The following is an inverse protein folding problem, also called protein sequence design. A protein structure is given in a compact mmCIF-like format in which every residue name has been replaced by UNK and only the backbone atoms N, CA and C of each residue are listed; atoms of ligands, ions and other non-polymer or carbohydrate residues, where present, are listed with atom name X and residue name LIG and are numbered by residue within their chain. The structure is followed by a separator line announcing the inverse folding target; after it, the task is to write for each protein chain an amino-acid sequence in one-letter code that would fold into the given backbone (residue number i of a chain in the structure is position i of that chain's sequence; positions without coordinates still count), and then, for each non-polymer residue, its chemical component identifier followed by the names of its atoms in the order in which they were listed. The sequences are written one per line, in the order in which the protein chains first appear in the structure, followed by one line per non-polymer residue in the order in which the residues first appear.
data_IF_051479563133
#
_entry.id   IF_051479563133
#
_cell.length_a   1.000
_cell.length_b   1.000
_cell.length_c   1.000
_cell.angle_alpha   90.00
_cell.angle_beta   90.00
_cell.angle_gamma   90.00
#
_symmetry.space_group_name_H-M   'P 1'
#
loop_
_entity.id
_entity.type
_entity.pdbx_description
1 polymer ?
#
# COMPACT_ATOMS: atom_id res chain seq x y z
N UNK A 1 16.92 -32.64 43.37
CA UNK A 1 16.36 -31.35 43.39
C UNK A 1 15.97 -31.36 42.35
N UNK A 2 14.71 -31.48 41.38
CA UNK A 2 14.05 -31.23 40.16
C UNK A 2 13.18 -29.81 40.51
N UNK A 3 13.52 -28.70 39.42
CA UNK A 3 12.35 -27.20 39.52
C UNK A 3 11.91 -27.51 38.49
N UNK A 4 10.62 -28.42 38.49
CA UNK A 4 9.46 -27.99 36.99
C UNK A 4 9.02 -26.00 37.22
N UNK A 5 9.70 -25.27 36.19
CA UNK A 5 8.74 -24.30 36.03
C UNK A 5 7.68 -24.23 35.33
N UNK A 6 6.34 -23.66 35.60
CA UNK A 6 5.00 -23.57 35.14
C UNK A 6 5.29 -22.63 35.03
N UNK A 7 4.88 -22.09 33.48
CA UNK A 7 4.54 -20.99 32.69
C UNK A 7 3.22 -20.76 32.47
N UNK A 8 2.79 -19.79 33.42
CA UNK A 8 0.93 -19.45 32.47
C UNK A 8 1.22 -17.87 31.81
N UNK A 9 0.47 -18.47 30.98
CA UNK A 9 0.28 -17.71 29.88
C UNK A 9 -0.63 -16.88 29.84
N UNK A 10 -0.05 -15.02 30.01
CA UNK A 10 -1.28 -14.48 30.25
C UNK A 10 -2.15 -14.08 28.86
N UNK A 11 -3.72 -14.79 28.60
CA UNK A 11 -4.73 -14.32 28.12
C UNK A 11 -4.91 -12.59 27.93
N UNK A 12 -4.36 -11.86 26.72
CA UNK A 12 -5.65 -10.56 27.12
C UNK A 12 -6.10 -10.33 26.04
N UNK A 13 -7.59 -11.13 26.46
CA UNK A 13 -9.04 -10.88 25.63
C UNK A 13 -9.41 -9.86 26.67
N UNK A 14 -9.99 -8.79 25.66
CA UNK A 14 -11.02 -7.88 25.80
C UNK A 14 -11.27 -6.73 26.92
N UNK A 15 -11.02 -5.72 26.36
CA UNK A 15 -11.74 -4.29 26.99
C UNK A 15 -11.67 -3.24 25.41
N UNK A 16 -13.22 -3.57 24.94
CA UNK A 16 -14.23 -3.04 24.69
C UNK A 16 -14.83 -2.15 25.16
N UNK A 17 -14.20 -0.94 25.57
CA UNK A 17 -15.06 0.61 26.45
C UNK A 17 -15.34 1.06 25.68
N UNK A 18 -17.17 0.91 25.56
CA UNK A 18 -17.93 1.59 24.70
C UNK A 18 -18.23 3.04 25.53
N UNK A 19 -18.07 3.79 25.26
CA UNK A 19 -17.79 5.22 25.35
C UNK A 19 -19.39 5.70 25.57
N UNK A 20 -20.36 5.62 25.91
CA UNK A 20 -21.91 6.25 26.21
C UNK A 20 -21.66 7.00 27.31
N UNK A 21 -21.62 8.41 26.11
CA UNK A 21 -21.09 9.39 27.13
C UNK A 21 -23.57 10.01 27.17
N UNK A 22 -23.54 9.80 28.63
CA UNK A 22 -25.07 10.59 28.89
C UNK A 22 -24.91 11.89 28.38
N UNK A 23 -25.84 12.28 27.76
CA UNK A 23 -26.54 13.33 27.28
C UNK A 23 -26.65 14.54 28.08
N UNK A 24 -26.44 14.16 29.46
CA UNK A 24 -26.59 15.38 30.84
C UNK A 24 -25.53 15.87 31.06
N UNK A 25 -24.15 15.64 30.65
CA UNK A 25 -22.83 16.74 30.50
C UNK A 25 -23.05 17.63 29.83
N UNK A 26 -23.86 18.06 28.65
CA UNK A 26 -23.67 19.13 28.34
C UNK A 26 -24.19 20.50 28.96
N UNK A 27 -25.42 20.37 29.59
CA UNK A 27 -26.00 21.48 30.49
C UNK A 27 -25.21 22.29 31.65
N UNK A 28 -23.94 21.06 32.25
CA UNK A 28 -23.40 21.79 33.02
C UNK A 28 -21.95 22.63 32.82
N UNK A 29 -21.44 22.68 32.17
CA UNK A 29 -20.94 23.30 31.39
C UNK A 29 -20.78 24.97 30.67
N UNK A 30 -22.47 24.74 30.20
CA UNK A 30 -23.43 25.98 29.70
C UNK A 30 -23.51 26.94 30.71
N UNK A 31 -23.79 26.33 31.76
CA UNK A 31 -24.05 27.02 33.31
C UNK A 31 -22.82 27.67 33.83
N UNK A 32 -21.50 27.02 34.20
CA UNK A 32 -20.11 27.50 34.52
C UNK A 32 -19.67 28.70 33.81
N UNK A 33 -19.78 29.08 32.64
CA UNK A 33 -19.70 29.64 31.69
C UNK A 33 -20.50 31.29 32.15
N UNK A 34 -21.39 31.16 32.93
CA UNK A 34 -22.51 31.90 33.01
C UNK A 34 -22.14 33.31 34.66
N UNK A 35 -20.90 32.81 34.63
CA UNK A 35 -20.34 33.19 36.29
C UNK A 35 -19.71 34.41 35.93
N UNK A 36 -18.94 34.93 35.21
CA UNK A 36 -17.49 35.03 34.17
C UNK A 36 -17.90 36.65 33.93
N UNK A 37 -18.89 37.27 33.83
CA UNK A 37 -19.64 38.63 33.72
C UNK A 37 -19.04 38.54 32.27
N UNK A 38 -18.97 37.64 30.92
CA UNK A 38 -18.77 37.73 29.74
C UNK A 38 -20.10 38.35 29.33
N UNK A 39 -20.05 39.59 28.83
CA UNK A 39 -21.38 39.71 28.23
C UNK A 39 -21.14 39.14 27.27
N UNK A 40 -23.21 39.32 26.16
CA UNK A 40 -23.22 38.47 25.14
C UNK A 40 -22.59 38.97 23.97
N UNK A 41 -21.53 38.52 23.78
CA UNK A 41 -21.15 38.50 22.44
C UNK A 41 -21.89 38.49 21.48
N UNK A 42 -22.35 38.99 20.11
CA UNK A 42 -23.21 38.29 19.49
C UNK A 42 -22.42 37.87 18.59
N UNK A 43 -22.57 36.45 19.13
CA UNK A 43 -21.98 35.09 17.56
C UNK A 43 -23.33 35.06 16.25
N UNK A 44 -22.59 36.07 15.46
CA UNK A 44 -23.36 36.42 13.84
C UNK A 44 -22.67 34.76 13.65
N UNK A 45 -23.50 33.66 13.48
CA UNK A 45 -23.01 32.36 12.43
C UNK A 45 -23.51 33.36 11.37
N UNK A 46 -21.96 33.58 10.46
CA UNK A 46 -22.25 33.40 9.54
C UNK A 46 -22.13 31.91 8.76
N UNK A 47 -23.40 31.75 8.12
CA UNK A 47 -24.37 31.13 7.22
C UNK A 47 -23.31 31.48 5.77
N UNK A 48 -22.31 29.84 5.67
CA UNK A 48 -21.48 29.38 4.82
C UNK A 48 -22.22 28.75 3.64
N UNK A 49 -22.37 29.91 2.65
CA UNK A 49 -23.11 29.47 1.63
C UNK A 49 -22.78 27.59 0.77
N UNK A 50 -23.82 27.14 0.48
CA UNK A 50 -23.21 25.57 0.53
C UNK A 50 -22.47 25.73 -1.07
N UNK A 51 -20.99 24.86 -0.90
CA UNK A 51 -20.34 24.62 -1.87
C UNK A 51 -20.88 23.64 -3.50
N UNK A 52 -21.42 24.12 -4.40
CA UNK A 52 -21.78 23.63 -5.21
C UNK A 52 -21.07 22.99 -5.45
N UNK A 53 -20.92 20.84 -4.94
CA UNK A 53 -20.17 20.41 -5.11
C UNK A 53 -20.85 19.19 -6.25
N UNK A 54 -20.64 20.40 -8.12
CA UNK A 54 -20.96 19.52 -9.42
C UNK A 54 -20.65 18.10 -9.08
N UNK A 55 -21.18 17.22 -9.18
CA UNK A 55 -20.77 15.99 -9.17
C UNK A 55 -19.94 15.47 -10.26
N UNK A 56 -19.12 15.33 -10.13
CA UNK A 56 -17.79 14.44 -11.31
C UNK A 56 -18.82 13.69 -12.56
N UNK A 57 -18.83 13.63 -13.52
CA UNK A 57 -19.94 12.55 -14.32
C UNK A 57 -19.43 11.48 -14.23
N UNK A 58 -19.38 10.34 -13.68
CA UNK A 58 -18.44 9.29 -13.80
C UNK A 58 -18.99 8.29 -14.64
N UNK A 59 -18.33 8.67 -15.72
CA UNK A 59 -18.35 7.79 -17.46
C UNK A 59 -17.91 6.10 -17.44
N UNK A 60 -18.57 5.62 -16.52
CA UNK A 60 -18.52 4.44 -16.08
C UNK A 60 -19.63 3.37 -16.10
N UNK A 61 -20.19 2.54 -17.15
CA UNK A 61 -21.46 1.98 -16.83
C UNK A 61 -20.89 1.00 -15.55
N UNK A 62 -21.49 1.26 -14.02
CA UNK A 62 -22.05 0.52 -13.10
C UNK A 62 -22.93 -0.41 -13.50
N UNK A 63 -22.82 -1.59 -14.28
CA UNK A 63 -23.28 -2.98 -13.99
C UNK A 63 -22.45 -3.58 -12.27
N UNK A 64 -23.74 -3.61 -11.12
CA UNK A 64 -23.23 -3.55 -10.33
C UNK A 64 -22.70 -5.27 -10.11
N UNK A 65 -22.88 -6.04 -11.13
CA UNK A 65 -21.98 -7.30 -11.21
C UNK A 65 -21.06 -7.50 -11.77
N UNK A 66 -20.36 -6.23 -12.63
CA UNK A 66 -18.98 -6.67 -13.11
C UNK A 66 -17.36 -6.55 -12.20
N UNK A 67 -17.79 -7.58 -11.66
CA UNK A 67 -16.05 -7.39 -10.72
C UNK A 67 -15.45 -7.94 -11.98
N UNK A 68 -14.60 -6.70 -12.89
CA UNK A 68 -13.07 -7.46 -13.39
C UNK A 68 -12.69 -8.25 -12.55
N UNK A 69 -12.12 -9.56 -13.42
CA UNK A 69 -11.28 -10.47 -13.22
C UNK A 69 -9.70 -9.87 -12.57
N UNK A 70 -10.21 -9.65 -11.75
CA UNK A 70 -8.85 -9.18 -10.89
C UNK A 70 -7.72 -10.47 -10.11
N UNK A 71 -7.03 -10.64 -11.33
CA UNK A 71 -5.96 -11.39 -11.35
C UNK A 71 -5.17 -10.83 -10.19
N UNK A 72 -5.12 -11.80 -9.26
CA UNK A 72 -3.82 -11.68 -7.72
C UNK A 72 -2.59 -11.43 -8.08
N UNK A 73 -2.48 -9.88 -8.18
CA UNK A 73 -1.08 -9.26 -8.20
C UNK A 73 -0.42 -9.49 -6.94
N UNK A 74 1.19 -10.20 -7.23
CA UNK A 74 1.75 -9.94 -5.70
C UNK A 74 3.18 -9.02 -6.20
N UNK A 75 2.97 -8.15 -5.39
CA UNK A 75 4.52 -6.74 -5.55
C UNK A 75 5.87 -7.26 -4.87
N UNK A 76 6.82 -7.30 -4.79
CA UNK A 76 7.42 -7.37 -4.50
C UNK A 76 8.05 -6.27 -4.19
N UNK A 77 8.33 -5.75 -3.05
CA UNK A 77 9.47 -5.20 -2.09
C UNK A 77 10.69 -5.58 -1.38
N UNK A 78 11.24 -5.17 -2.68
CA UNK A 78 12.51 -5.91 -2.58
C UNK A 78 14.01 -4.94 -1.75
N UNK A 79 14.25 -5.13 -0.72
CA UNK A 79 15.41 -4.19 -0.27
C UNK A 79 16.80 -5.25 -0.11
N UNK A 80 16.49 -6.76 -0.26
CA UNK A 80 17.48 -7.58 0.31
C UNK A 80 17.20 -8.55 -1.14
N UNK A 81 17.75 -8.59 -2.12
CA UNK A 81 17.69 -9.02 -3.31
C UNK A 81 18.04 -10.47 -3.13
N UNK A 82 19.20 -10.86 -2.06
CA UNK A 82 19.83 -12.13 -2.06
C UNK A 82 18.92 -13.20 -1.57
N UNK A 83 18.17 -12.48 -0.46
CA UNK A 83 16.90 -13.68 0.03
C UNK A 83 15.91 -14.13 -0.78
N UNK A 84 16.06 -12.91 -2.25
CA UNK A 84 14.85 -14.10 -3.23
C UNK A 84 15.41 -14.60 -4.16
N UNK A 85 16.96 -14.91 -4.52
CA UNK A 85 17.43 -15.30 -5.09
C UNK A 85 17.83 -17.22 -5.25
N UNK A 86 17.64 -17.65 -3.58
CA UNK A 86 17.95 -18.71 -3.76
C UNK A 86 16.74 -19.44 -4.37
N UNK A 87 17.93 -20.85 -5.23
CA UNK A 87 17.44 -21.83 -5.47
C UNK A 87 16.00 -22.71 -4.77
N UNK A 88 15.01 -23.09 -5.43
CA UNK A 88 14.00 -23.97 -4.34
C UNK A 88 14.39 -25.35 -5.61
N UNK A 89 14.32 -26.43 -4.68
CA UNK A 89 14.48 -27.77 -5.13
C UNK A 89 13.19 -28.35 -5.93
N UNK A 90 13.01 -28.64 -6.86
CA UNK A 90 11.92 -29.33 -7.17
C UNK A 90 10.98 -29.86 -5.90
N UNK A 91 9.72 -29.69 -5.71
CA UNK A 91 8.73 -29.95 -4.79
C UNK A 91 7.29 -30.41 -5.20
N UNK A 92 7.48 -31.82 -4.16
CA UNK A 92 5.46 -32.01 -4.66
C UNK A 92 4.94 -31.89 -3.37
N UNK A 93 3.96 -31.59 -3.05
CA UNK A 93 3.40 -31.73 -1.47
C UNK A 93 1.81 -31.79 -1.84
N UNK A 94 1.44 -33.10 -1.40
CA UNK A 94 -0.09 -33.31 -1.33
C UNK A 94 -0.80 -32.44 -0.43
N UNK A 95 -2.02 -32.40 -0.84
CA UNK A 95 -3.14 -31.91 0.41
C UNK A 95 -2.66 -30.87 1.26
N UNK A 96 -1.90 -29.77 1.40
CA UNK A 96 -1.09 -29.10 1.92
C UNK A 96 -1.73 -27.92 2.03
N UNK A 97 -1.99 -27.22 3.94
CA UNK A 97 -2.49 -26.49 3.41
C UNK A 97 -1.49 -24.76 3.20
N UNK A 98 -1.81 -23.71 2.91
CA UNK A 98 -0.61 -22.36 2.59
C UNK A 98 0.00 -22.25 3.86
N UNK A 99 -0.34 -22.31 5.26
CA UNK A 99 0.54 -21.46 6.16
C UNK A 99 2.11 -23.17 6.01
N UNK A 100 1.22 -24.33 5.51
CA UNK A 100 2.31 -25.59 5.55
C UNK A 100 3.25 -25.72 4.52
N UNK A 101 3.07 -24.60 3.28
CA UNK A 101 3.52 -24.52 2.09
C UNK A 101 5.03 -23.91 2.53
N UNK A 102 4.55 -22.53 3.11
CA UNK A 102 5.13 -21.19 3.32
C UNK A 102 6.35 -21.68 4.22
N UNK A 103 5.75 -22.63 5.44
CA UNK A 103 6.77 -23.12 6.35
C UNK A 103 7.63 -23.83 5.90
N UNK A 104 7.09 -24.55 4.83
CA UNK A 104 7.90 -25.94 4.35
C UNK A 104 9.50 -25.46 3.39
N UNK A 105 8.69 -23.77 2.70
CA UNK A 105 9.43 -23.23 1.99
C UNK A 105 10.64 -22.49 2.52
N UNK A 106 10.07 -21.78 3.30
CA UNK A 106 11.00 -21.19 4.99
C UNK A 106 11.98 -22.27 5.25
N UNK A 107 11.78 -23.39 5.59
CA UNK A 107 12.91 -24.01 6.19
C UNK A 107 13.75 -24.75 5.20
N UNK A 108 13.33 -25.30 3.78
CA UNK A 108 14.64 -25.52 2.87
C UNK A 108 15.36 -24.02 2.18
N UNK A 109 15.05 -22.92 2.51
CA UNK A 109 15.91 -21.43 2.35
C UNK A 109 16.00 -20.67 3.21
N UNK A 110 16.10 -21.58 4.20
CA UNK A 110 16.35 -20.92 5.18
C UNK A 110 16.17 -19.42 5.92
N UNK A 111 14.74 -18.73 4.80
CA UNK A 111 14.87 -17.75 5.23
C UNK A 111 13.59 -17.20 6.49
N UNK A 112 13.18 -16.56 6.97
CA UNK A 112 12.22 -16.19 8.28
C UNK A 112 11.51 -16.03 6.90
N UNK A 113 9.98 -16.45 6.76
CA UNK A 113 8.72 -15.99 6.65
C UNK A 113 7.54 -15.91 7.55
N UNK A 114 6.65 -14.40 7.17
CA UNK A 114 5.79 -13.83 8.40
C UNK A 114 4.91 -14.16 7.16
N UNK A 115 3.33 -14.27 8.09
CA UNK A 115 2.37 -14.23 6.41
C UNK A 115 1.41 -13.24 7.66
N UNK A 116 0.74 -12.82 7.20
CA UNK A 116 -0.51 -11.72 7.88
C UNK A 116 -1.52 -12.74 7.39
N UNK A 117 -1.85 -13.48 8.57
CA UNK A 117 -2.57 -14.61 8.20
C UNK A 117 -4.41 -14.03 8.60
N UNK A 118 -4.19 -12.90 9.64
CA UNK A 118 -5.27 -12.14 9.63
C UNK A 118 -6.33 -11.14 8.50
N UNK A 119 -4.87 -10.71 8.16
CA UNK A 119 -5.20 -10.00 6.98
C UNK A 119 -6.13 -10.75 5.16
N UNK A 120 -5.35 -11.93 5.32
CA UNK A 120 -5.53 -13.01 4.61
C UNK A 120 -6.96 -13.33 4.57
N UNK A 121 -7.50 -13.85 6.26
CA UNK A 121 -8.59 -14.55 6.44
C UNK A 121 -9.78 -13.02 6.11
N UNK A 122 -9.59 -11.84 6.32
CA UNK A 122 -10.25 -10.75 5.98
C UNK A 122 -10.73 -10.57 4.58
N UNK A 123 -10.06 -11.07 3.85
CA UNK A 123 -10.20 -11.28 2.25
C UNK A 123 -10.86 -12.93 1.92
N UNK A 124 -11.21 -13.02 2.76
CA UNK A 124 -12.12 -14.93 2.41
C UNK A 124 -10.84 -15.86 1.89
N UNK A 125 -9.84 -15.54 2.27
CA UNK A 125 -9.00 -16.36 1.66
C UNK A 125 -8.55 -17.77 3.27
N UNK A 126 -9.79 -19.25 2.87
CA UNK A 126 -9.63 -19.93 3.22
C UNK A 126 -8.42 -20.60 3.50
N UNK A 127 -7.49 -20.40 4.36
CA UNK A 127 -6.33 -20.97 4.76
C UNK A 127 -6.35 -22.67 5.46
N UNK A 128 -7.64 -23.66 5.60
CA UNK A 128 -7.98 -24.34 6.12
C UNK A 128 -8.03 -25.25 4.62
N UNK A 129 -8.32 -24.47 3.72
CA UNK A 129 -8.01 -24.94 2.49
C UNK A 129 -6.98 -25.93 1.96
N UNK A 130 -7.10 -27.75 1.58
CA UNK A 130 -5.58 -28.44 1.65
C UNK A 130 -5.73 -27.98 -0.05
N UNK A 131 -4.38 -28.05 -0.77
CA UNK A 131 -4.32 -27.97 -2.06
C UNK A 131 -2.98 -29.33 -2.36
N UNK A 132 -2.96 -29.40 -3.33
CA UNK A 132 -2.10 -29.92 -4.39
C UNK A 132 -1.10 -29.21 -4.68
N UNK A 133 0.41 -28.60 -4.33
CA UNK A 133 1.37 -27.56 -4.79
C UNK A 133 2.73 -28.49 -5.47
N UNK A 134 2.55 -28.39 -6.68
CA UNK A 134 4.03 -29.05 -7.43
C UNK A 134 4.43 -27.62 -8.09
N UNK A 135 6.17 -27.77 -7.31
CA UNK A 135 6.64 -26.58 -7.98
C UNK A 135 7.84 -27.27 -8.56
N UNK A 136 8.19 -26.95 -9.49
CA UNK A 136 9.67 -26.77 -10.52
C UNK A 136 10.40 -26.43 -9.97
N UNK A 137 12.48 -26.66 -10.15
CA UNK A 137 13.03 -26.08 -10.08
C UNK A 137 13.29 -24.97 -10.15
N UNK A 138 13.28 -23.93 -9.48
CA UNK A 138 12.66 -22.63 -9.68
C UNK A 138 13.52 -21.92 -8.49
N UNK A 139 13.47 -20.66 -9.34
CA UNK A 139 14.05 -19.25 -7.85
C UNK A 139 12.80 -19.26 -6.81
N UNK A 140 13.27 -19.02 -5.67
CA UNK A 140 12.38 -18.79 -4.34
C UNK A 140 11.58 -17.88 -4.53
N UNK A 141 11.69 -16.16 -5.53
CA UNK A 141 10.86 -15.69 -5.83
C UNK A 141 9.29 -15.81 -6.66
N UNK A 142 9.92 -16.73 -8.16
CA UNK A 142 9.12 -17.73 -8.27
C UNK A 142 8.05 -19.01 -7.98
N UNK A 143 8.72 -19.51 -7.17
CA UNK A 143 7.85 -20.66 -6.20
C UNK A 143 7.00 -20.02 -5.29
N UNK A 144 7.74 -18.81 -4.68
CA UNK A 144 6.17 -17.91 -3.48
C UNK A 144 5.47 -17.28 -4.72
N UNK A 145 5.57 -16.81 -5.56
CA UNK A 145 4.30 -16.35 -6.48
C UNK A 145 3.81 -17.20 -6.96
N UNK A 146 4.15 -18.43 -7.45
CA UNK A 146 3.45 -19.50 -8.28
C UNK A 146 2.26 -20.25 -6.50
N UNK A 147 2.71 -20.34 -6.00
CA UNK A 147 2.19 -20.89 -4.10
C UNK A 147 0.78 -19.45 -3.86
N UNK A 148 1.52 -18.79 -3.93
CA UNK A 148 0.30 -17.39 -3.24
C UNK A 148 -0.62 -17.58 -4.30
N UNK A 149 -0.27 -17.29 -5.72
CA UNK A 149 -1.34 -17.39 -6.89
C UNK A 149 -2.58 -18.67 -7.03
N UNK A 150 -1.56 -19.48 -6.69
CA UNK A 150 -2.66 -21.13 -6.73
C UNK A 150 -3.51 -20.61 -5.40
N UNK A 151 -3.42 -20.20 -4.23
CA UNK A 151 -4.19 -20.43 -2.49
C UNK A 151 -4.93 -19.19 -2.44
N UNK A 152 -4.39 -18.11 -3.36
CA UNK A 152 -5.22 -16.80 -3.35
C UNK A 152 -5.11 -15.61 -4.85
N UNK A 153 -5.75 -16.43 -5.61
CA UNK A 153 -6.28 -15.65 -6.86
C UNK A 153 -6.61 -14.61 -7.38
N UNK A 154 -7.00 -14.25 -6.53
CA UNK A 154 -8.05 -13.30 -6.45
C UNK A 154 -7.59 -11.88 -5.19
N UNK A 155 -6.55 -12.30 -4.97
CA UNK A 155 -5.92 -10.73 -3.44
C UNK A 155 -4.73 -10.54 -4.23
N UNK A 156 -4.66 -8.85 -4.17
CA UNK A 156 -3.59 -8.49 -4.13
C UNK A 156 -2.70 -8.47 -3.09
N UNK A 157 -1.26 -8.75 -2.99
CA UNK A 157 -0.49 -9.03 -1.82
C UNK A 157 0.80 -8.60 -2.21
N UNK A 158 1.10 -7.98 -1.12
CA UNK A 158 2.57 -7.33 -1.03
C UNK A 158 3.07 -8.12 -0.61
N UNK A 159 4.67 -8.56 -0.93
CA UNK A 159 6.21 -9.34 -0.39
C UNK A 159 6.74 -8.21 0.44
N UNK A 160 7.03 -8.00 1.21
CA UNK A 160 8.32 -7.35 1.79
C UNK A 160 9.34 -7.42 2.42
N UNK A 161 10.70 -7.76 1.64
CA UNK A 161 11.49 -8.14 2.55
C UNK A 161 12.65 -7.01 3.43
N UNK A 162 12.48 -7.53 4.83
CA UNK A 162 13.40 -6.85 5.65
C UNK A 162 13.87 -6.89 6.61
N UNK A 163 15.01 -6.96 6.79
CA UNK A 163 15.98 -7.43 7.91
C UNK A 163 15.63 -9.34 8.29
N UNK A 164 15.87 -9.47 7.40
CA UNK A 164 16.18 -11.03 6.63
C UNK A 164 15.00 -12.20 7.27
N UNK A 165 13.81 -10.79 6.98
CA UNK A 165 12.52 -11.54 7.26
C UNK A 165 11.82 -11.06 5.88
N UNK A 166 10.88 -12.31 5.25
CA UNK A 166 9.78 -11.76 4.38
C UNK A 166 8.60 -12.18 4.80
N UNK A 167 8.22 -10.64 5.19
CA UNK A 167 6.46 -10.12 5.30
C UNK A 167 5.60 -10.17 3.95
N UNK A 168 4.33 -11.28 4.04
CA UNK A 168 3.63 -11.64 3.38
C UNK A 168 2.65 -10.96 4.21
N UNK A 169 1.97 -9.97 3.19
CA UNK A 169 0.85 -8.99 3.80
C UNK A 169 -0.18 -8.62 2.30
N UNK A 170 -1.54 -8.41 2.86
CA UNK A 170 -2.72 -7.88 1.56
C UNK A 170 -2.04 -6.29 1.49
N UNK A 171 -2.55 -5.99 -0.06
CA UNK A 171 -2.70 -4.57 -0.32
C UNK A 171 -3.16 -3.93 0.59
N UNK A 172 -4.58 -4.26 0.65
CA UNK A 172 -5.55 -3.72 2.24
C UNK A 172 -4.76 -3.21 3.49
N UNK A 173 -4.08 -4.33 3.86
CA UNK A 173 -2.90 -3.61 5.36
C UNK A 173 -2.17 -3.58 4.82
N UNK A 174 -1.21 -3.05 3.78
CA UNK A 174 -0.26 -2.23 3.35
C UNK A 174 -0.09 -0.89 3.88
N UNK A 175 -1.93 -0.39 3.01
CA UNK A 175 -1.98 0.75 2.80
C UNK A 175 -2.48 1.43 4.12
N UNK A 176 -2.66 0.52 5.56
CA UNK A 176 -3.04 1.00 6.49
C UNK A 176 -1.86 1.44 7.18
N UNK A 177 -0.71 1.32 6.61
CA UNK A 177 0.57 1.41 7.76
C UNK A 177 1.21 2.59 6.86
N UNK A 178 1.24 3.71 6.90
CA UNK A 178 1.74 5.07 6.43
C UNK A 178 3.38 5.44 6.78
N UNK A 179 4.32 5.43 6.07
CA UNK A 179 5.49 5.94 6.33
C UNK A 179 6.27 7.09 5.53
N UNK A 180 6.41 7.57 6.80
CA UNK A 180 7.01 9.60 6.06
C UNK A 180 8.44 9.30 5.33
N UNK A 181 9.19 9.31 4.38
CA UNK A 181 10.30 9.42 3.94
C UNK A 181 10.47 11.13 3.60
N UNK A 182 11.64 11.83 3.18
CA UNK A 182 11.76 12.57 2.50
C UNK A 182 13.03 12.54 1.80
N UNK A 183 12.70 12.76 0.21
CA UNK A 183 13.45 12.07 -1.00
C UNK A 183 14.24 13.38 -1.63
N UNK A 184 14.86 13.64 -1.78
CA UNK A 184 15.53 14.87 -3.05
C UNK A 184 14.85 14.72 -4.04
N UNK A 185 14.40 15.75 -4.67
CA UNK A 185 13.75 15.93 -5.90
C UNK A 185 14.53 15.28 -6.92
N UNK A 186 15.78 15.62 -7.02
CA UNK A 186 16.83 15.02 -8.21
C UNK A 186 16.62 13.27 -8.48
N UNK A 187 16.53 12.91 -7.20
CA UNK A 187 16.56 11.56 -6.78
C UNK A 187 15.25 10.91 -7.48
N UNK A 188 14.19 11.37 -7.00
CA UNK A 188 12.87 11.15 -7.75
C UNK A 188 12.81 11.30 -9.13
N UNK A 189 13.54 11.87 -9.97
CA UNK A 189 13.59 12.50 -10.99
C UNK A 189 14.26 11.53 -11.87
N UNK A 190 15.57 10.83 -11.02
CA UNK A 190 15.95 9.87 -11.76
C UNK A 190 15.65 8.59 -12.08
N UNK A 191 14.68 8.12 -10.56
CA UNK A 191 13.96 7.09 -10.81
C UNK A 191 12.17 6.76 -11.30
N UNK A 192 12.08 8.15 -11.42
CA UNK A 192 10.55 8.25 -12.46
C UNK A 192 10.51 7.37 -13.55
N UNK A 193 11.36 8.33 -14.26
CA UNK A 193 11.65 7.52 -15.61
C UNK A 193 11.80 5.55 -15.85
N UNK A 194 11.69 5.03 -14.74
CA UNK A 194 11.93 3.66 -14.57
C UNK A 194 10.47 3.40 -14.29
N UNK A 195 9.64 3.92 -13.11
CA UNK A 195 8.30 4.09 -12.92
C UNK A 195 7.82 3.75 -14.05
N UNK A 196 7.95 4.52 -14.64
CA UNK A 196 6.64 5.11 -16.27
C UNK A 196 6.89 4.03 -17.14
N UNK A 197 8.34 4.25 -17.32
CA UNK A 197 8.47 2.52 -18.59
C UNK A 197 7.94 1.36 -18.41
N UNK A 198 7.92 0.91 -16.82
CA UNK A 198 7.37 -0.10 -16.55
C UNK A 198 5.53 0.22 -16.50
N UNK A 199 5.39 0.84 -16.94
CA UNK A 199 3.46 1.12 -17.03
C UNK A 199 3.23 1.55 -18.23
N UNK A 200 3.37 2.94 -18.73
CA UNK A 200 2.74 3.30 -20.26
C UNK A 200 3.72 4.23 -20.89
N UNK A 201 3.74 4.72 -22.47
CA UNK A 201 4.39 6.15 -22.74
C UNK A 201 4.53 7.08 -22.07
N UNK A 202 5.55 7.71 -21.89
CA UNK A 202 5.80 9.36 -21.13
C UNK A 202 5.81 9.83 -22.77
N UNK A 203 6.23 9.47 -24.11
CA UNK A 203 5.91 9.96 -25.12
C UNK A 203 4.44 9.81 -25.42
N UNK A 204 3.19 9.51 -25.02
CA UNK A 204 2.10 10.00 -24.88
C UNK A 204 1.58 11.20 -24.08
N UNK A 205 2.27 11.68 -22.99
CA UNK A 205 2.40 12.86 -22.51
C UNK A 205 2.94 14.19 -23.22
N UNK A 206 3.84 13.45 -23.82
CA UNK A 206 4.77 14.45 -25.17
C UNK A 206 4.19 15.27 -26.27
N UNK A 207 3.51 14.01 -26.24
CA UNK A 207 2.33 14.36 -27.83
C UNK A 207 1.41 14.88 -27.09
N UNK A 208 0.77 14.66 -26.04
CA UNK A 208 -0.27 15.55 -25.47
C UNK A 208 -0.22 16.79 -25.45
N UNK A 209 0.56 17.35 -24.70
CA UNK A 209 1.67 18.67 -24.29
C UNK A 209 1.71 19.23 -25.97
N UNK A 210 2.06 18.53 -27.24
CA UNK A 210 2.58 19.11 -27.95
C UNK A 210 1.16 19.62 -29.26
N UNK A 211 -0.10 19.14 -29.21
CA UNK A 211 -1.33 19.15 -29.60
C UNK A 211 -2.36 20.75 -29.10
N UNK A 212 -1.77 20.90 -27.82
CA UNK A 212 -2.94 22.27 -26.85
C UNK A 212 -2.01 23.79 -27.14
N UNK A 213 -0.63 23.73 -27.85
CA UNK A 213 -0.20 24.87 -28.26
C UNK A 213 -0.65 26.32 -29.26
N UNK A 214 -2.33 25.92 -29.25
CA UNK A 214 -2.31 27.24 -29.72
C UNK A 214 -3.30 28.49 -28.78
N UNK A 215 -2.94 27.87 -27.41
CA UNK A 215 -3.60 28.66 -26.56
C UNK A 215 -2.50 29.54 -25.96
N UNK A 216 -2.92 31.05 -25.56
CA UNK A 216 -1.77 31.89 -24.24
C UNK A 216 -1.12 31.21 -23.70
N UNK A 217 0.11 31.45 -23.62
CA UNK A 217 1.58 31.11 -22.97
C UNK A 217 1.00 31.43 -21.23
N UNK A 218 0.47 29.89 -21.07
CA UNK A 218 0.61 29.90 -19.25
C UNK A 218 1.62 30.02 -19.18
N UNK A 219 1.61 30.39 -17.20
CA UNK A 219 2.93 31.32 -16.63
C UNK A 219 3.56 29.79 -16.72
N UNK A 220 4.74 29.58 -16.59
CA UNK A 220 5.96 28.65 -16.38
C UNK A 220 5.50 27.85 -15.07
N UNK A 221 4.70 27.16 -14.62
CA UNK A 221 4.45 26.03 -13.75
C UNK A 221 6.01 25.81 -13.38
N UNK A 222 6.51 25.98 -11.93
CA UNK A 222 8.10 25.16 -11.47
C UNK A 222 7.60 23.53 -11.89
N UNK A 223 8.90 23.41 -12.59
CA UNK A 223 9.07 21.61 -12.79
C UNK A 223 8.94 20.97 -12.00
N UNK A 224 8.77 21.42 -10.58
CA UNK A 224 8.13 20.46 -9.47
C UNK A 224 6.92 20.19 -8.96
N UNK A 225 5.60 20.83 -9.80
CA UNK A 225 4.06 20.37 -9.53
C UNK A 225 4.26 19.52 -11.15
N UNK A 226 5.00 19.22 -12.02
CA UNK A 226 4.72 18.61 -13.16
C UNK A 226 5.11 17.17 -11.93
N UNK A 227 6.18 17.37 -11.59
CA UNK A 227 6.45 15.79 -11.35
C UNK A 227 5.54 15.21 -9.95
N UNK A 228 5.19 15.62 -9.18
CA UNK A 228 4.05 15.83 -8.15
C UNK A 228 2.73 15.03 -8.44
N UNK A 229 2.25 15.42 -9.58
CA UNK A 229 1.12 15.47 -10.57
C UNK A 229 1.19 14.12 -10.95
N UNK A 230 2.46 13.20 -11.69
CA UNK A 230 2.95 12.42 -12.37
C UNK A 230 3.40 11.42 -11.78
N UNK A 231 3.75 11.21 -10.09
CA UNK A 231 3.66 10.01 -9.00
C UNK A 231 2.31 10.11 -8.64
N UNK A 232 1.83 10.99 -8.45
CA UNK A 232 0.70 10.87 -7.76
C UNK A 232 -0.58 9.96 -9.09
N UNK A 233 -0.22 10.25 -10.39
CA UNK A 233 -1.48 9.78 -11.45
C UNK A 233 -0.97 8.31 -11.45
N UNK A 234 0.55 7.82 -11.81
CA UNK A 234 0.94 6.75 -12.15
C UNK A 234 1.62 5.82 -10.68
N UNK A 235 1.37 6.33 -9.66
CA UNK A 235 1.79 5.27 -8.79
C UNK A 235 0.55 4.89 -8.10
N UNK A 236 0.03 4.01 -7.90
CA UNK A 236 -1.19 3.94 -7.13
C UNK A 236 -2.18 4.85 -7.19
N UNK A 237 -2.98 5.02 -7.62
CA UNK A 237 -3.43 6.80 -7.75
C UNK A 237 -4.78 6.96 -6.73
N UNK A 238 -5.13 5.75 -6.49
CA UNK A 238 -6.42 5.94 -5.28
C UNK A 238 -6.01 5.94 -4.09
N UNK A 239 -4.80 5.74 -3.96
CA UNK A 239 -4.22 6.25 -2.43
C UNK A 239 -3.74 7.22 -1.94
N UNK A 240 -3.47 8.68 -2.72
CA UNK A 240 -3.38 9.62 -2.25
C UNK A 240 -4.49 10.98 -1.75
N UNK A 241 -4.16 11.64 -0.75
CA UNK A 241 -5.41 12.38 -0.64
C UNK A 241 -6.11 13.15 -1.25
N UNK A 242 -5.03 13.86 -2.98
CA UNK A 242 -5.94 13.93 -3.84
C UNK A 242 -6.78 13.16 -4.79
N UNK A 243 -7.12 12.14 -4.62
CA UNK A 243 -7.69 10.73 -5.08
C UNK A 243 -8.72 10.69 -3.95
N UNK A 244 -8.64 11.08 -2.74
CA UNK A 244 -9.46 10.56 -1.44
C UNK A 244 -8.78 9.63 -0.91
N UNK A 245 -7.40 9.18 -1.11
CA UNK A 245 -6.88 8.30 -0.26
C UNK A 245 -6.24 8.86 1.09
N UNK A 246 -5.43 8.34 1.76
CA UNK A 246 -4.58 8.83 2.67
C UNK A 246 -2.81 8.97 2.94
N UNK A 247 -2.88 8.76 1.49
CA UNK A 247 -1.13 9.01 1.39
C UNK A 247 -1.04 10.62 1.30
N UNK A 248 0.00 11.01 1.35
CA UNK A 248 -0.23 12.47 1.13
C UNK A 248 1.95 12.84 0.65
N UNK A 249 1.61 13.84 -0.01
CA UNK A 249 3.17 14.08 -1.19
C UNK A 249 3.29 15.87 -0.81
N UNK A 250 4.24 16.36 -0.41
CA UNK A 250 4.46 17.48 -0.33
C UNK A 250 6.13 17.90 -0.66
N UNK A 251 6.24 19.13 -1.10
CA UNK A 251 7.78 19.73 -1.59
C UNK A 251 7.57 20.90 -1.05
N UNK A 252 8.86 20.89 -0.05
CA UNK A 252 9.60 21.97 0.55
C UNK A 252 10.77 22.31 0.20
N UNK A 253 10.94 23.60 -1.30
CA UNK A 253 12.24 23.86 -1.73
C UNK A 253 12.46 22.16 -2.46
N UNK A 254 14.14 21.54 -2.71
CA UNK A 254 14.08 20.99 -3.02
C UNK A 254 14.10 19.32 -2.55
N UNK A 255 13.36 19.49 -1.12
CA UNK A 255 12.91 18.11 -0.79
C UNK A 255 11.10 17.73 -0.68
N UNK A 256 11.11 16.52 -1.15
CA UNK A 256 9.88 16.23 -1.34
C UNK A 256 9.80 14.70 0.23
N UNK A 257 8.83 15.25 0.62
CA UNK A 257 8.13 14.50 1.98
C UNK A 257 6.97 14.33 1.29
N UNK A 258 7.16 12.46 1.51
CA UNK A 258 5.99 11.57 1.30
C UNK A 258 5.31 10.87 2.04
N UNK A 259 4.82 10.63 2.49
CA UNK A 259 3.78 10.04 3.51
C UNK A 259 3.00 8.88 2.76
N UNK A 260 3.46 8.10 2.29
CA UNK A 260 2.61 6.66 1.95
C UNK A 260 2.81 5.18 2.28
N UNK A 261 2.71 4.57 1.60
CA UNK A 261 2.78 2.60 2.19
C UNK A 261 4.41 2.42 2.14
N UNK A 262 4.76 1.59 2.54
CA UNK A 262 5.77 0.65 1.97
C UNK A 262 5.87 0.56 1.35
N UNK A 263 5.22 0.04 0.40
CA UNK A 263 5.36 -0.66 -1.23
C UNK A 263 5.61 0.23 -1.81
N UNK A 264 4.71 1.57 -1.50
CA UNK A 264 4.99 2.84 -2.95
C UNK A 264 6.20 3.45 -2.56
N UNK A 265 7.02 3.55 -0.68
CA UNK A 265 7.86 4.11 -0.71
C UNK A 265 9.13 3.05 -1.32
N UNK A 266 8.83 2.11 -1.33
CA UNK A 266 9.94 1.04 -2.15
C UNK A 266 10.33 1.35 -3.50
N UNK A 267 8.90 1.55 -4.45
CA UNK A 267 8.65 1.72 -5.29
C UNK A 267 9.91 3.33 -5.26
N UNK A 268 9.21 4.31 -5.03
CA UNK A 268 9.96 5.54 -4.88
C UNK A 268 11.57 5.68 -4.80
N UNK A 269 12.31 4.80 -3.95
CA UNK A 269 13.32 4.60 -3.39
C UNK A 269 14.17 4.27 -4.78
N UNK A 270 13.53 3.49 -5.59
CA UNK A 270 14.30 2.56 -6.52
C UNK A 270 15.36 1.76 -5.90
N UNK A 271 16.19 1.35 -6.69
CA UNK A 271 17.42 0.34 -6.18
C UNK A 271 18.09 0.76 -6.23
N UNK A 272 18.80 0.45 -5.06
CA UNK A 272 20.08 1.47 -4.06
C UNK A 272 21.52 1.32 -4.71
N UNK A 273 21.15 0.03 -5.87
CA UNK A 273 22.53 0.56 -6.95
C UNK A 273 21.98 -0.10 -8.25
N UNK A 274 22.19 0.63 -9.43
CA UNK A 274 21.98 1.09 -10.89
C UNK A 274 22.72 -0.44 -11.65
N UNK A 275 21.54 -1.17 -11.55
CA UNK A 275 21.91 -2.41 -12.72
C UNK A 275 21.22 -1.95 -13.80
N UNK A 276 21.31 -1.80 -15.15
CA UNK A 276 21.15 -1.29 -16.57
C UNK A 276 20.64 -2.54 -17.22
N UNK A 277 20.89 -3.86 -16.60
CA UNK A 277 20.68 -5.06 -16.77
C UNK A 277 19.25 -6.23 -16.10
N UNK A 278 19.26 -5.37 -14.92
CA UNK A 278 18.32 -5.98 -14.08
C UNK A 278 17.23 -5.47 -14.48
N UNK A 279 16.10 -6.55 -15.00
CA UNK A 279 14.62 -6.33 -15.40
C UNK A 279 14.03 -5.56 -14.25
N UNK A 280 13.23 -4.41 -14.62
CA UNK A 280 12.52 -3.85 -13.70
C UNK A 280 12.03 -4.51 -12.27
N UNK A 281 12.32 -4.26 -11.29
CA UNK A 281 11.83 -5.15 -9.54
C UNK A 281 10.60 -5.07 -9.61
N UNK A 282 9.86 -4.02 -9.79
CA UNK A 282 8.29 -4.06 -10.11
C UNK A 282 7.84 -4.18 -11.44
N UNK A 283 7.95 -5.52 -11.31
CA UNK A 283 6.55 -6.24 -12.46
C UNK A 283 5.21 -6.01 -11.84
N UNK A 284 4.77 -4.46 -12.07
CA UNK A 284 3.29 -4.31 -12.79
C UNK A 284 3.04 -5.59 -13.78
N UNK A 285 2.99 -6.65 -13.63
CA UNK A 285 2.34 -7.26 -14.62
C UNK A 285 1.07 -7.33 -15.09
N UNK A 286 0.67 -6.38 -15.70
CA UNK A 286 -0.36 -6.13 -17.17
C UNK A 286 -0.82 -7.27 -17.50
N UNK A 287 -1.59 -8.55 -16.71
CA UNK A 287 -1.80 -9.21 -18.69
C UNK A 287 -2.98 -8.53 -18.87
#
# INVERSE_FOLDING_TARGET
MKRTGHWCFFNSGQCGLSFSWPLRWLTAVAMALASLGVGPMLVQFVAAAPVSTRPAKEIFPKDPNFRPAEIGRCVFVVNDAALLAHVVPALTLRQVTLPQVLNKLSSITRTNLVGSWAALQRRHINLKKREDVRLGATSYRKALVAVLKQFAPHVHMVITAQENVLFVTTQQQDDQTLITRTYHLEDLIENLPRIIRAGTNLETFRKRGAKVLAHKPRPHHPISTNILELITNTVRPRIWLNHGGKANISEVNDLVTVTAPASVQAILKGPSHYNPNAAPLYLMVNY
#
